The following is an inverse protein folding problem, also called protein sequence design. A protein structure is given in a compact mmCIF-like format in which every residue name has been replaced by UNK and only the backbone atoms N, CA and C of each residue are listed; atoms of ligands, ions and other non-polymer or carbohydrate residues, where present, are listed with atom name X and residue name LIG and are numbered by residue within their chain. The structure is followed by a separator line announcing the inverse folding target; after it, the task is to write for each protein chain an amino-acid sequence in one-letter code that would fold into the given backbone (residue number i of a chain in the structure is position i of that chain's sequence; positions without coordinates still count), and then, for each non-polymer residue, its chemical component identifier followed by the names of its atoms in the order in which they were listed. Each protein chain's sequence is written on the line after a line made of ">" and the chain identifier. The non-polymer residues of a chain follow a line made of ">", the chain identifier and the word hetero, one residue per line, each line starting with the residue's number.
data_IF_994983545121
#
_entry.id   IF_994983545121
#
_cell.length_a   1.000
_cell.length_b   1.000
_cell.length_c   1.000
_cell.angle_alpha   90.00
_cell.angle_beta   90.00
_cell.angle_gamma   90.00
#
_symmetry.space_group_name_H-M   'P 1'
#
loop_
_entity.id
_entity.type
_entity.pdbx_description
1 polymer ?
#
# COMPACT_ATOMS: atom_id res chain seq x y z
N UNK A 1 -2.50 20.51 2.15
CA UNK A 1 -2.13 19.08 3.05
C UNK A 1 -3.71 18.77 3.34
N UNK A 2 -4.38 17.90 3.49
CA UNK A 2 -5.81 17.34 3.34
C UNK A 2 -6.39 18.01 4.54
N UNK A 3 -7.54 19.08 4.60
CA UNK A 3 -7.91 19.59 5.44
C UNK A 3 -8.75 19.07 6.70
N UNK A 4 -9.19 17.92 6.57
CA UNK A 4 -9.71 16.96 7.21
C UNK A 4 -8.55 16.26 8.30
N UNK A 5 -7.53 15.91 7.66
CA UNK A 5 -6.41 15.22 8.60
C UNK A 5 -5.78 16.38 9.86
N UNK A 6 -5.63 18.07 9.12
CA UNK A 6 -5.27 18.74 10.11
C UNK A 6 -6.12 19.15 10.95
N UNK A 7 -7.67 18.76 10.71
CA UNK A 7 -8.47 18.84 12.03
C UNK A 7 -8.60 17.94 13.13
N UNK A 8 -7.93 16.96 13.00
CA UNK A 8 -8.00 15.40 13.64
C UNK A 8 -7.55 16.13 14.92
N UNK A 9 -8.39 15.86 16.22
CA UNK A 9 -7.56 15.77 17.46
C UNK A 9 -6.15 15.45 17.51
N UNK A 10 -5.03 16.38 18.23
CA UNK A 10 -4.25 15.40 18.32
C UNK A 10 -4.23 14.12 19.35
N UNK A 11 -4.94 14.03 20.28
CA UNK A 11 -5.18 13.20 21.30
C UNK A 11 -5.64 11.92 20.88
N UNK A 12 -6.32 11.85 19.66
CA UNK A 12 -7.19 10.51 18.97
C UNK A 12 -6.11 10.40 18.07
N UNK A 13 -5.12 11.79 17.16
CA UNK A 13 -4.33 11.01 15.78
C UNK A 13 -2.94 10.50 16.91
N UNK A 14 -2.79 11.14 18.06
CA UNK A 14 -1.40 9.89 18.71
C UNK A 14 -1.98 8.53 19.04
N UNK A 15 -3.22 8.56 19.98
CA UNK A 15 -3.70 7.34 20.42
C UNK A 15 -3.73 6.13 19.16
N UNK A 16 -4.45 6.49 17.80
CA UNK A 16 -4.55 6.00 16.79
C UNK A 16 -3.20 5.37 16.32
N UNK A 17 -2.53 6.43 16.36
CA UNK A 17 -0.88 5.90 15.79
C UNK A 17 0.03 5.28 16.87
N UNK A 18 -0.63 5.09 18.46
CA UNK A 18 0.65 4.36 19.41
C UNK A 18 -0.16 3.18 19.40
N UNK A 19 -1.65 3.19 18.67
CA UNK A 19 -2.50 1.78 18.78
C UNK A 19 -1.84 0.85 16.86
N UNK A 20 -1.92 1.68 16.52
CA UNK A 20 -0.97 1.08 15.07
C UNK A 20 0.25 0.74 15.49
N UNK A 21 0.61 1.45 16.31
CA UNK A 21 2.02 0.87 16.74
C UNK A 21 2.41 -0.92 17.30
N UNK A 22 1.45 -0.72 18.18
CA UNK A 22 1.24 -2.64 18.01
C UNK A 22 0.46 -3.40 17.50
N UNK A 23 -0.88 -3.08 16.93
CA UNK A 23 -1.65 -4.12 16.04
C UNK A 23 -1.79 -3.62 14.91
N UNK A 24 -1.20 -2.55 14.27
CA UNK A 24 -1.12 -2.37 12.38
C UNK A 24 -0.28 -2.93 11.71
N UNK A 25 -0.61 -3.06 10.59
CA UNK A 25 0.35 -4.26 9.57
C UNK A 25 0.03 -2.90 8.21
N UNK A 26 1.46 -2.39 7.83
CA UNK A 26 1.66 -2.02 6.44
C UNK A 26 2.26 -3.41 5.34
N UNK A 27 1.73 -3.40 4.84
CA UNK A 27 2.03 -4.61 3.86
C UNK A 27 1.35 -5.06 2.40
N UNK A 28 2.07 -5.64 1.39
CA UNK A 28 1.83 -5.47 -0.07
C UNK A 28 1.20 -6.96 -0.22
N UNK A 29 -0.06 -7.22 -0.62
CA UNK A 29 -0.70 -8.78 -1.33
C UNK A 29 -0.32 -9.03 -2.35
N UNK A 30 -0.43 -10.41 -2.49
CA UNK A 30 -0.24 -10.42 -4.17
C UNK A 30 -1.27 -11.68 -3.91
N UNK A 31 -1.72 -11.06 -5.30
CA UNK A 31 -3.12 -12.40 -5.76
C UNK A 31 -3.05 -12.83 -7.37
N UNK A 32 -2.96 -13.77 -7.62
CA UNK A 32 -2.50 -14.06 -8.92
C UNK A 32 -3.97 -13.56 -9.86
N UNK A 33 -3.75 -13.15 -11.02
CA UNK A 33 -4.82 -13.07 -12.05
C UNK A 33 -4.09 -13.05 -13.29
N UNK A 34 -4.92 -13.60 -14.16
CA UNK A 34 -4.86 -13.85 -15.48
C UNK A 34 -4.68 -12.49 -16.26
N UNK A 35 -5.95 -11.66 -16.01
CA UNK A 35 -6.13 -10.35 -16.66
C UNK A 35 -5.14 -8.88 -16.13
N UNK A 36 -4.21 -9.39 -15.30
CA UNK A 36 -3.43 -8.67 -15.12
C UNK A 36 -1.88 -8.68 -16.14
N UNK A 37 -1.37 -8.05 -16.37
CA UNK A 37 0.03 -7.81 -17.30
C UNK A 37 1.30 -8.73 -16.79
N UNK A 38 1.38 -8.27 -15.28
CA UNK A 38 2.45 -9.28 -15.01
C UNK A 38 1.86 -10.76 -14.18
N UNK A 39 0.77 -10.60 -14.10
CA UNK A 39 0.10 -12.12 -13.75
C UNK A 39 -0.58 -12.00 -12.20
N UNK A 40 -0.14 -10.58 -11.76
CA UNK A 40 -0.49 -10.68 -10.11
C UNK A 40 -1.32 -9.29 -10.27
N UNK A 41 -2.44 -9.38 -8.96
CA UNK A 41 -2.88 -8.04 -8.25
C UNK A 41 -1.97 -7.83 -7.34
N UNK A 42 -1.04 -6.69 -7.57
CA UNK A 42 -0.35 -6.28 -6.50
C UNK A 42 -0.98 -4.92 -5.32
N UNK A 43 -1.24 -5.28 -4.41
CA UNK A 43 -2.35 -4.31 -3.57
C UNK A 43 -1.72 -3.98 -2.20
N UNK A 44 -1.17 -3.08 -2.10
CA UNK A 44 -0.43 -2.02 -1.19
C UNK A 44 -1.86 -2.20 0.02
N UNK A 45 -1.98 -2.58 1.24
CA UNK A 45 -3.04 -2.83 2.21
C UNK A 45 -2.11 -1.73 3.95
N UNK A 46 -2.49 -1.06 4.17
CA UNK A 46 -2.79 -1.20 5.13
C UNK A 46 -3.90 -1.53 6.37
N UNK A 47 -3.51 -2.49 7.20
CA UNK A 47 -4.82 -2.71 8.37
C UNK A 47 -4.30 -3.32 9.62
N UNK A 48 -5.80 -2.31 10.30
CA UNK A 48 -5.78 -3.11 12.00
C UNK A 48 -6.64 -4.30 12.27
N UNK A 49 -5.94 -5.07 13.35
CA UNK A 49 -6.87 -5.90 13.60
C UNK A 49 -6.85 -6.38 15.02
N UNK A 50 -8.31 -6.51 15.43
CA UNK A 50 -8.71 -6.79 17.01
C UNK A 50 -9.99 -7.43 16.79
N UNK A 51 -10.17 -7.82 18.04
CA UNK A 51 -11.27 -9.00 18.68
C UNK A 51 -12.38 -7.90 19.10
N UNK A 52 -12.10 -6.82 19.37
CA UNK A 52 -13.11 -5.64 19.57
C UNK A 52 -13.39 -4.82 18.31
N UNK A 53 -14.42 -4.71 17.70
CA UNK A 53 -15.21 -4.16 16.70
C UNK A 53 -15.47 -3.00 16.90
N UNK A 54 -15.53 -2.33 18.20
CA UNK A 54 -15.89 -0.87 18.37
C UNK A 54 -15.02 0.01 18.33
N UNK A 55 -13.46 -0.27 18.78
CA UNK A 55 -12.60 0.51 18.36
C UNK A 55 -12.55 0.60 16.90
N UNK A 56 -12.30 -0.40 16.25
CA UNK A 56 -11.96 -0.60 14.66
C UNK A 56 -12.90 0.26 13.98
N UNK A 57 -13.96 0.84 14.72
CA UNK A 57 -15.32 1.68 14.00
C UNK A 57 -14.93 2.85 14.44
N UNK A 58 -14.44 3.31 15.27
CA UNK A 58 -13.97 4.66 15.82
C UNK A 58 -12.94 4.62 14.92
N UNK A 59 -11.68 3.92 14.79
CA UNK A 59 -10.37 4.63 13.96
C UNK A 59 -11.11 4.80 12.59
N UNK A 60 -12.04 4.13 12.03
CA UNK A 60 -12.20 3.90 10.80
C UNK A 60 -13.21 5.49 10.51
N UNK A 61 -13.97 5.72 11.46
CA UNK A 61 -14.45 6.83 11.08
C UNK A 61 -13.75 8.44 11.24
N UNK A 62 -12.59 8.29 12.27
CA UNK A 62 -11.23 9.34 12.45
C UNK A 62 -11.01 9.22 11.02
N UNK A 63 -10.70 8.10 10.70
CA UNK A 63 -9.82 8.12 9.32
C UNK A 63 -10.23 8.17 8.03
N UNK A 64 -12.10 8.19 8.17
CA UNK A 64 -12.53 8.63 7.26
C UNK A 64 -12.55 7.87 5.98
N UNK A 65 -12.11 6.51 5.86
CA UNK A 65 -11.58 5.67 4.77
C UNK A 65 -11.36 3.91 5.24
N UNK A 66 -11.24 3.17 4.27
CA UNK A 66 -11.33 1.32 4.62
C UNK A 66 -12.55 1.12 4.98
N UNK A 67 -12.34 -0.07 5.21
CA UNK A 67 -13.48 -1.39 5.62
C UNK A 67 -13.06 -2.03 6.86
N UNK A 68 -14.49 -2.80 7.28
CA UNK A 68 -14.02 -3.49 8.84
C UNK A 68 -15.01 -4.70 7.99
N UNK A 69 -13.94 -5.89 8.79
CA UNK A 69 -14.30 -7.56 7.89
C UNK A 69 -14.24 -7.88 9.25
N UNK A 70 -15.60 -9.16 9.03
CA UNK A 70 -15.29 -10.39 10.42
C UNK A 70 -14.13 -11.37 9.51
N UNK A 71 -13.42 -11.66 10.56
CA UNK A 71 -12.62 -13.15 9.83
C UNK A 71 -13.65 -14.46 10.72
N UNK A 72 -12.95 -15.53 10.40
CA UNK A 72 -13.33 -16.69 11.26
C UNK A 72 -12.82 -17.07 12.33
N UNK A 73 -11.75 -16.54 12.99
CA UNK A 73 -11.27 -16.85 13.91
C UNK A 73 -11.92 -15.86 14.94
N UNK A 74 -12.99 -14.93 14.92
CA UNK A 74 -13.63 -13.86 15.92
C UNK A 74 -12.74 -12.90 15.91
N UNK A 75 -11.97 -12.52 15.56
CA UNK A 75 -10.81 -11.20 15.09
C UNK A 75 -12.01 -10.54 13.85
N UNK A 76 -11.58 -9.25 14.06
CA UNK A 76 -12.14 -7.99 12.85
C UNK A 76 -11.23 -7.79 12.44
N UNK A 77 -11.07 -7.22 11.25
CA UNK A 77 -9.93 -6.43 10.42
C UNK A 77 -10.58 -5.34 10.13
N UNK A 78 -9.90 -4.06 10.20
CA UNK A 78 -9.99 -2.53 9.70
C UNK A 78 -8.99 -2.68 8.02
N UNK A 79 -9.30 -2.46 7.21
CA UNK A 79 -8.74 -2.85 6.15
C UNK A 79 -8.36 -1.70 5.12
N UNK A 80 -7.35 -0.76 4.74
CA UNK A 80 -7.70 0.11 3.51
C UNK A 80 -6.56 -0.17 2.46
N UNK A 81 -7.28 -0.55 1.50
CA UNK A 81 -6.22 -1.28 -0.11
C UNK A 81 -6.59 -0.67 -0.95
N UNK A 82 -7.23 0.83 -0.84
CA UNK A 82 -7.23 1.65 -2.22
C UNK A 82 -5.99 2.75 -2.41
N UNK A 83 -5.99 2.52 -3.64
CA UNK A 83 -4.53 3.43 -3.68
C UNK A 83 -5.03 4.83 -3.61
N UNK A 84 -5.70 5.59 -3.80
CA UNK A 84 -6.19 7.09 -3.56
C UNK A 84 -6.50 7.47 -1.68
N UNK A 85 -6.99 6.25 -0.88
CA UNK A 85 -7.14 6.54 0.38
C UNK A 85 -6.22 6.42 1.13
N UNK A 86 -5.25 5.29 0.91
CA UNK A 86 -4.03 5.15 1.04
C UNK A 86 -3.02 6.36 0.95
N UNK A 87 -3.08 7.01 -0.39
CA UNK A 87 -2.03 8.63 -0.11
C UNK A 87 -2.68 9.76 -0.02
N UNK A 88 -4.04 9.64 -0.15
CA UNK A 88 -4.58 11.13 0.59
C UNK A 88 -5.05 11.00 2.03
N UNK A 89 -5.10 10.00 2.72
CA UNK A 89 -5.56 10.08 4.10
C UNK A 89 -4.70 9.16 4.57
N UNK A 90 -4.26 8.04 4.65
CA UNK A 90 -3.49 7.29 5.18
C UNK A 90 -1.79 7.42 5.50
N UNK A 91 -1.52 7.67 4.44
CA UNK A 91 -0.47 8.23 4.29
C UNK A 91 0.20 9.71 5.36
N UNK A 92 -0.74 10.78 5.08
CA UNK A 92 -0.49 12.11 5.21
C UNK A 92 -1.07 12.18 6.71
N UNK A 93 -1.54 10.66 7.19
CA UNK A 93 -2.15 10.96 8.76
C UNK A 93 -1.05 10.35 9.68
N UNK A 94 -0.42 9.08 8.78
CA UNK A 94 0.90 8.91 10.20
C UNK A 94 2.01 9.67 9.66
N UNK A 95 2.33 10.24 8.73
CA UNK A 95 3.21 11.85 8.47
C UNK A 95 3.26 12.68 9.78
N UNK A 96 1.60 13.42 9.34
CA UNK A 96 1.00 14.41 10.90
C UNK A 96 1.57 13.60 12.53
N UNK A 97 1.33 12.12 12.63
CA UNK A 97 1.36 11.55 13.58
C UNK A 97 1.92 10.02 13.82
N UNK A 98 3.35 10.32 13.72
CA UNK A 98 4.72 9.56 13.79
C UNK A 98 4.35 8.86 14.40
N UNK A 99 4.91 7.39 14.48
CA UNK A 99 5.13 6.09 15.18
C UNK A 99 6.58 6.72 15.89
N UNK A 100 5.94 5.90 17.65
CA UNK A 100 7.34 5.96 18.17
C UNK A 100 8.64 4.80 17.81
N UNK A 101 7.54 3.26 17.69
CA UNK A 101 8.22 2.11 17.05
C UNK A 101 9.13 2.22 15.96
N UNK A 102 10.68 2.43 15.94
CA UNK A 102 11.72 2.20 14.55
C UNK A 102 11.25 1.39 13.63
N UNK A 103 10.63 0.10 14.30
CA UNK A 103 10.21 -0.95 13.85
C UNK A 103 8.80 -0.56 12.32
N UNK A 104 7.75 0.34 13.24
CA UNK A 104 6.70 0.61 12.58
C UNK A 104 7.12 1.73 11.42
N UNK A 105 7.90 2.95 12.12
CA UNK A 105 8.38 3.51 11.39
C UNK A 105 9.07 3.23 10.06
N UNK A 106 9.96 1.92 10.05
CA UNK A 106 10.58 1.76 8.60
C UNK A 106 9.89 0.96 7.64
N UNK A 107 8.59 -0.12 8.43
CA UNK A 107 7.67 -0.54 7.94
C UNK A 107 6.97 0.51 6.79
N UNK A 108 6.32 1.37 7.66
CA UNK A 108 5.49 2.81 7.23
C UNK A 108 6.27 3.25 6.20
N UNK A 109 7.68 3.98 6.14
CA UNK A 109 8.15 4.22 5.21
C UNK A 109 8.94 3.30 3.63
N UNK A 110 8.68 2.16 4.31
CA UNK A 110 9.09 1.00 2.45
C UNK A 110 7.44 1.21 2.27
N UNK A 111 6.66 1.08 3.07
CA UNK A 111 4.64 0.88 2.39
C UNK A 111 4.71 2.46 1.64
N UNK A 112 5.51 3.31 2.22
CA UNK A 112 5.48 4.60 0.90
C UNK A 112 5.89 4.50 0.05
N UNK A 113 7.13 4.27 -0.13
CA UNK A 113 7.97 4.46 -1.25
C UNK A 113 7.89 3.31 -2.33
N UNK A 114 6.68 1.64 -1.44
CA UNK A 114 5.87 1.14 -2.71
C UNK A 114 4.65 1.54 -3.02
N UNK A 115 4.02 2.63 -2.50
CA UNK A 115 3.05 3.36 -3.05
C UNK A 115 3.23 4.36 -4.21
N UNK A 116 5.02 4.95 -4.25
CA UNK A 116 5.63 5.74 -5.35
C UNK A 116 5.54 5.10 -6.32
N UNK A 117 6.38 4.09 -5.92
CA UNK A 117 6.76 3.07 -6.96
C UNK A 117 5.70 2.76 -7.99
N UNK A 118 4.58 2.52 -7.43
CA UNK A 118 3.05 2.03 -8.24
C UNK A 118 2.24 3.36 -9.13
N UNK A 119 3.20 4.14 -8.12
CA UNK A 119 2.39 5.82 -8.90
C UNK A 119 3.60 6.37 -10.01
N UNK A 120 4.82 5.95 -10.23
CA UNK A 120 5.42 6.33 -11.39
C UNK A 120 5.24 5.96 -12.60
N UNK A 121 4.69 4.47 -12.64
CA UNK A 121 4.77 3.79 -13.65
C UNK A 121 2.77 3.16 -14.13
N UNK A 122 2.25 3.58 -14.94
CA UNK A 122 0.80 3.46 -15.91
C UNK A 122 0.76 1.99 -15.57
N UNK A 123 1.49 0.88 -16.28
CA UNK A 123 1.51 -0.29 -16.11
C UNK A 123 3.13 -1.23 -15.21
N UNK A 124 2.92 -1.35 -14.31
CA UNK A 124 4.07 -1.86 -13.93
C UNK A 124 4.67 -2.55 -14.51
N UNK A 125 6.16 -2.88 -14.08
CA UNK A 125 7.30 -3.83 -15.03
C UNK A 125 8.27 -4.44 -13.84
N UNK A 126 8.36 -5.33 -14.75
CA UNK A 126 9.26 -6.25 -13.54
C UNK A 126 10.36 -5.57 -12.80
N UNK A 127 11.11 -4.87 -13.41
CA UNK A 127 12.12 -3.45 -12.75
C UNK A 127 11.51 -3.25 -11.15
N UNK A 128 10.10 -3.02 -11.35
CA UNK A 128 9.58 -1.92 -10.36
C UNK A 128 9.04 -3.11 -9.11
N UNK A 129 8.42 -4.34 -9.83
CA UNK A 129 8.31 -5.28 -9.51
C UNK A 129 9.41 -6.15 -8.23
N UNK A 130 10.32 -6.25 -8.70
CA UNK A 130 11.73 -6.50 -8.12
C UNK A 130 12.24 -5.13 -6.71
N UNK A 131 12.01 -3.83 -7.29
CA UNK A 131 11.99 -3.02 -6.00
C UNK A 131 11.14 -3.14 -5.32
N UNK A 132 9.71 -3.71 -5.41
CA UNK A 132 8.55 -3.95 -4.21
C UNK A 132 9.21 -5.00 -3.54
N UNK A 133 9.96 -5.96 -4.13
CA UNK A 133 9.89 -7.58 -3.53
C UNK A 133 11.00 -6.87 -2.30
N UNK A 134 12.02 -6.33 -2.92
CA UNK A 134 13.54 -5.81 -2.01
C UNK A 134 13.32 -5.09 -0.90
N UNK A 135 12.00 -3.78 -1.29
CA UNK A 135 11.46 -3.53 0.09
C UNK A 135 10.30 -4.03 1.10
N UNK A 136 9.82 -4.77 0.11
CA UNK A 136 8.85 -5.93 0.97
C UNK A 136 9.90 -6.95 2.35
N UNK A 137 11.31 -7.17 1.49
CA UNK A 137 12.15 -8.07 2.56
C UNK A 137 12.70 -7.54 3.54
N UNK A 138 12.89 -5.91 3.54
CA UNK A 138 13.41 -5.04 4.51
C UNK A 138 12.24 -4.99 5.94
N UNK A 139 11.42 -4.91 5.05
CA UNK A 139 10.38 -4.85 6.82
C UNK A 139 10.56 -6.55 7.70
N UNK A 140 9.80 -6.40 9.24
CA UNK A 140 10.12 -7.65 9.72
C UNK A 140 9.73 -8.88 8.77
N UNK A 141 10.11 -9.50 9.73
CA UNK A 141 9.49 -11.44 8.78
C UNK A 141 8.54 -11.51 9.52
N UNK A 142 7.42 -11.72 8.52
CA UNK A 142 6.00 -12.10 8.74
C UNK A 142 5.42 -13.13 9.93
N UNK A 143 4.66 -12.54 10.73
CA UNK A 143 4.40 -13.57 11.94
C UNK A 143 3.49 -14.74 11.06
N UNK A 144 2.91 -14.45 9.87
CA UNK A 144 2.68 -16.20 9.28
C UNK A 144 3.19 -16.00 7.80
N UNK A 145 3.40 -17.18 7.71
CA UNK A 145 4.26 -17.83 6.43
C UNK A 145 3.76 -17.30 5.25
N UNK A 146 4.11 -16.61 4.28
CA UNK A 146 3.59 -15.52 3.26
C UNK A 146 3.35 -16.98 1.95
N UNK A 147 2.00 -16.38 1.28
CA UNK A 147 1.23 -17.68 0.74
C UNK A 147 2.06 -18.06 -0.78
N UNK A 148 2.81 -16.73 -1.05
CA UNK A 148 3.53 -17.40 -1.84
C UNK A 148 5.34 -16.38 -1.87
N UNK A 149 6.24 -17.29 -1.76
CA UNK A 149 7.90 -17.00 -1.65
C UNK A 149 8.09 -16.09 -3.01
N UNK A 150 8.96 -15.53 -2.61
CA UNK A 150 9.68 -14.40 -3.63
C UNK A 150 10.02 -14.92 -4.69
N UNK A 151 10.11 -16.45 -4.99
CA UNK A 151 10.43 -16.76 -6.37
C UNK A 151 9.75 -17.03 -7.06
N UNK A 152 8.70 -17.87 -6.48
CA UNK A 152 7.14 -17.72 -7.39
C UNK A 152 6.45 -16.52 -8.04
N UNK A 153 6.76 -15.52 -6.82
CA UNK A 153 6.15 -14.35 -7.38
C UNK A 153 6.85 -13.91 -8.60
N UNK A 154 8.45 -13.95 -8.52
CA UNK A 154 8.84 -13.57 -9.73
C UNK A 154 9.07 -14.29 -11.20
N UNK A 155 8.92 -15.76 -10.98
CA UNK A 155 8.78 -16.86 -11.73
C UNK A 155 7.84 -16.37 -12.52
N UNK A 156 6.12 -16.20 -11.68
CA UNK A 156 5.04 -16.32 -12.75
C UNK A 156 5.16 -14.93 -13.56
N UNK A 157 5.71 -13.67 -12.84
CA UNK A 157 5.70 -12.08 -13.40
C UNK A 157 6.51 -12.21 -14.31
N UNK A 158 8.08 -13.26 -14.48
CA UNK A 158 8.98 -12.66 -15.82
C UNK A 158 7.60 -13.87 -17.10
N UNK A 159 7.72 -14.68 -16.49
CA UNK A 159 6.72 -15.95 -17.71
C UNK A 159 5.48 -14.50 -18.33
N UNK A 160 5.05 -13.72 -17.37
CA UNK A 160 3.74 -12.55 -17.89
C UNK A 160 4.42 -11.56 -18.53
N UNK A 161 5.94 -11.04 -17.99
CA UNK A 161 6.40 -10.28 -18.89
C UNK A 161 6.67 -10.72 -20.22
N UNK A 162 7.30 -11.83 -20.50
CA UNK A 162 7.75 -12.41 -21.49
C UNK A 162 6.49 -11.85 -22.71
N UNK A 163 5.36 -12.37 -22.73
CA UNK A 163 4.28 -12.42 -23.39
C UNK A 163 3.37 -10.60 -23.40
N UNK A 164 3.36 -9.88 -22.07
CA UNK A 164 3.20 -8.74 -22.26
C UNK A 164 4.15 -7.30 -22.29
N UNK A 165 5.62 -7.56 -22.59
CA UNK A 165 6.73 -6.69 -22.62
C UNK A 165 5.72 -5.69 -23.18
N UNK A 166 5.94 -5.97 -24.80
CA UNK A 166 5.39 -4.26 -25.22
C UNK A 166 4.54 -3.55 -25.45
N UNK A 167 3.17 -4.46 -24.69
CA UNK A 167 2.48 -3.47 -23.79
C UNK A 167 2.28 -3.20 -22.72
N UNK A 168 3.18 -3.22 -21.92
CA UNK A 168 3.73 -3.14 -20.84
C UNK A 168 4.86 -1.71 -21.00
N UNK A 169 5.59 -1.77 -22.16
CA UNK A 169 6.33 -0.50 -22.17
C UNK A 169 5.38 0.47 -23.20
N UNK A 170 4.76 -0.02 -24.26
CA UNK A 170 4.01 1.03 -24.93
C UNK A 170 3.47 2.15 -24.19
N UNK A 171 2.62 1.36 -22.78
CA UNK A 171 2.09 2.48 -21.91
C UNK A 171 2.34 3.28 -21.03
N UNK A 172 3.90 2.69 -20.80
CA UNK A 172 4.65 3.95 -19.97
C UNK A 172 4.98 4.49 -21.00
N UNK A 173 5.37 4.48 -22.33
CA UNK A 173 6.11 5.45 -23.09
C UNK A 173 4.88 7.12 -23.47
N UNK A 174 3.87 6.31 -23.63
CA UNK A 174 2.31 7.29 -24.24
C UNK A 174 2.41 7.75 -22.88
N UNK A 175 2.31 7.48 -21.19
CA UNK A 175 1.74 8.20 -20.81
C UNK A 175 3.13 9.52 -19.93
N UNK A 176 4.28 9.09 -20.28
CA UNK A 176 5.78 9.87 -20.67
C UNK A 176 4.91 11.03 -21.26
N UNK A 177 4.81 10.61 -22.03
CA UNK A 177 5.14 11.33 -23.57
C UNK A 177 3.78 12.71 -23.16
N UNK A 178 2.72 12.23 -22.63
CA UNK A 178 1.29 13.23 -22.14
C UNK A 178 2.01 13.63 -21.11
N UNK A 179 2.40 13.02 -20.26
CA UNK A 179 3.37 14.32 -19.51
C UNK A 179 4.35 15.25 -19.59
N UNK A 180 4.98 15.40 -20.83
CA UNK A 180 5.91 15.71 -21.37
C UNK A 180 5.40 17.42 -21.75
N UNK A 181 4.05 17.23 -22.57
CA UNK A 181 3.28 18.05 -22.97
C UNK A 181 2.48 18.92 -22.54
N UNK A 182 2.33 18.38 -21.14
CA UNK A 182 1.68 19.34 -20.22
C UNK A 182 2.28 20.34 -18.93
N UNK A 183 4.18 20.02 -19.53
CA UNK A 183 4.88 21.28 -18.63
C UNK A 183 5.18 21.97 -19.59
N UNK A 184 5.12 22.26 -20.65
CA UNK A 184 5.05 23.70 -21.50
C UNK A 184 4.57 24.77 -21.00
N UNK A 185 5.29 25.74 -20.03
CA UNK A 185 4.69 26.74 -19.67
C UNK A 185 3.95 27.84 -21.06
N UNK A 186 2.68 28.12 -20.99
CA UNK A 186 2.03 28.78 -21.78
C UNK A 186 2.73 29.97 -21.68
N UNK A 187 3.57 30.51 -22.40
CA UNK A 187 4.60 31.65 -23.00
C UNK A 187 3.36 32.57 -23.17
#
# INVERSE_FOLDING_TARGET
>A
MNKRIEQIDPRDGHYIAGFTDGEGSFNVSFRPRKDYLLGWKITPVFNISQDEKDILAWIKHILACGTIRARKDGVWAYEVNNKQALIKRIVPFFERFAFRSTKKRRQFQNFKRILELRAKEPSMTLGTLKQIITARNQSRKPSRKRTYSNGEILQRAEYYWTINRDTIQGRNKNANKESSETNTPNA
#
